data_IF_898923835285
#
_entry.id   IF_898923835285
#
_cell.length_a   1.000
_cell.length_b   1.000
_cell.length_c   1.000
_cell.angle_alpha   90.00
_cell.angle_beta   90.00
_cell.angle_gamma   90.00
#
_symmetry.space_group_name_H-M   'P 1'
#
loop_
_entity.id
_entity.type
_entity.pdbx_description
1 polymer ?
#
# COMPACT_ATOMS: atom_id res chain seq x y z
N UNK A 1 14.91 16.59 7.05
CA UNK A 1 13.89 16.00 6.84
C UNK A 1 12.73 16.51 7.35
N UNK A 2 11.52 16.24 6.81
CA UNK A 2 10.22 16.96 7.74
C UNK A 2 9.16 15.96 7.91
N UNK A 3 8.53 16.41 8.98
CA UNK A 3 7.25 15.64 8.90
C UNK A 3 6.13 15.75 8.37
N UNK A 4 5.26 15.37 7.76
CA UNK A 4 3.77 15.41 7.33
C UNK A 4 3.04 15.07 8.39
N UNK A 5 2.01 16.23 8.42
CA UNK A 5 0.63 16.46 8.78
C UNK A 5 -0.47 16.66 8.22
N UNK A 6 -1.54 15.79 8.18
CA UNK A 6 -2.93 16.22 7.52
C UNK A 6 -3.77 15.74 8.14
N UNK A 7 -4.74 17.47 8.33
CA UNK A 7 -5.79 17.92 9.22
C UNK A 7 -6.42 18.07 8.78
N UNK A 8 -7.72 17.04 8.49
CA UNK A 8 -9.10 16.95 8.24
C UNK A 8 -8.93 17.25 7.11
N UNK A 9 -8.29 17.04 5.86
CA UNK A 9 -8.14 16.98 4.35
C UNK A 9 -9.09 16.62 3.55
N UNK A 10 -9.87 17.47 3.19
CA UNK A 10 -10.92 17.17 2.44
C UNK A 10 -10.67 17.54 0.58
N UNK A 11 -11.63 16.94 -0.07
CA UNK A 11 -11.54 17.06 -1.42
C UNK A 11 -12.71 16.83 -2.03
N UNK A 12 -13.18 17.77 -2.65
CA UNK A 12 -14.46 18.00 -3.83
C UNK A 12 -14.06 18.37 -5.25
N UNK A 13 -14.45 18.10 -5.97
CA UNK A 13 -14.55 18.38 -7.39
C UNK A 13 -16.29 19.01 -7.94
N UNK A 14 -16.17 19.71 -8.72
CA UNK A 14 -17.33 20.59 -8.93
C UNK A 14 -17.57 21.58 -8.28
N UNK A 15 -19.03 22.60 -8.31
CA UNK A 15 -19.20 22.61 -7.26
C UNK A 15 -20.73 23.09 -6.92
N UNK A 16 -21.65 23.69 -5.86
CA UNK A 16 -22.88 23.51 -5.43
C UNK A 16 -23.39 22.22 -5.32
N UNK A 17 -24.54 21.93 -5.47
CA UNK A 17 -25.35 20.57 -4.95
C UNK A 17 -24.87 19.57 -6.05
N UNK A 18 -24.16 19.41 -6.63
CA UNK A 18 -23.44 18.44 -7.89
C UNK A 18 -22.35 18.07 -7.40
N UNK A 19 -21.15 18.83 -6.55
CA UNK A 19 -19.76 18.39 -5.94
C UNK A 19 -19.93 17.19 -5.29
N UNK A 20 -18.79 16.35 -5.82
CA UNK A 20 -18.29 14.89 -5.99
C UNK A 20 -17.18 15.00 -4.62
N UNK A 21 -17.09 14.61 -3.37
CA UNK A 21 -16.31 14.28 -2.81
C UNK A 21 -15.61 13.19 -2.49
N UNK A 22 -14.77 13.25 -2.96
CA UNK A 22 -13.61 12.31 -3.11
C UNK A 22 -12.76 12.28 -1.93
N UNK A 23 -12.20 12.92 -1.59
CA UNK A 23 -11.36 12.77 0.14
C UNK A 23 -12.52 13.42 1.27
N UNK A 24 -12.66 12.32 1.96
CA UNK A 24 -13.75 12.42 3.15
C UNK A 24 -12.99 12.82 4.66
N UNK A 25 -12.16 13.76 4.81
CA UNK A 25 -11.38 14.42 6.13
C UNK A 25 -10.38 13.41 6.60
N UNK A 26 -8.83 13.42 5.89
CA UNK A 26 -8.07 12.07 6.12
C UNK A 26 -7.42 13.19 7.22
N UNK A 27 -7.08 12.55 8.66
CA UNK A 27 -6.00 13.01 9.38
C UNK A 27 -4.96 12.01 10.22
N UNK A 28 -3.76 12.27 9.45
CA UNK A 28 -2.39 11.39 9.75
C UNK A 28 -1.20 12.55 10.26
N UNK A 29 -0.38 11.87 11.11
CA UNK A 29 0.80 12.39 11.28
C UNK A 29 1.87 11.02 11.03
N UNK A 30 2.41 11.68 9.94
CA UNK A 30 3.79 10.95 9.61
C UNK A 30 5.32 11.64 10.10
N UNK A 31 5.75 10.69 10.50
CA UNK A 31 6.91 11.41 11.34
C UNK A 31 8.06 11.91 10.38
N UNK A 32 8.83 12.20 10.87
CA UNK A 32 10.24 12.76 9.88
C UNK A 32 11.20 11.38 9.83
N UNK A 33 11.71 11.49 8.29
CA UNK A 33 12.37 9.56 8.36
C UNK A 33 11.27 9.03 7.97
N UNK A 34 10.10 8.63 8.15
CA UNK A 34 8.99 7.38 8.42
C UNK A 34 8.57 7.17 7.22
N UNK A 35 8.58 6.12 6.52
CA UNK A 35 7.94 5.27 5.26
C UNK A 35 7.24 4.57 5.89
N UNK A 36 5.67 5.62 4.95
CA UNK A 36 4.08 5.38 4.82
C UNK A 36 3.53 5.23 3.71
N UNK A 37 3.06 4.22 3.85
CA UNK A 37 2.22 3.25 2.50
C UNK A 37 0.97 3.58 2.85
N UNK A 38 0.18 3.82 1.30
CA UNK A 38 -1.01 3.74 0.88
C UNK A 38 -1.37 3.25 0.33
N UNK A 39 -2.56 2.52 0.47
CA UNK A 39 -2.98 1.62 -0.10
C UNK A 39 -4.82 1.58 0.03
N UNK A 40 -5.48 0.99 -0.79
CA UNK A 40 -6.51 0.56 -1.23
C UNK A 40 -6.82 0.29 -2.47
N UNK A 41 -8.40 -0.28 -2.95
CA UNK A 41 -8.64 -0.52 -4.22
C UNK A 41 -8.56 0.53 -5.16
N UNK A 42 -8.56 0.08 -6.23
CA UNK A 42 -8.76 1.29 -7.69
C UNK A 42 -9.69 2.18 -7.64
N UNK A 43 -9.36 3.66 -7.59
CA UNK A 43 -10.25 4.35 -7.57
C UNK A 43 -10.63 5.26 -6.19
N UNK A 44 -10.02 4.56 -5.25
CA UNK A 44 -10.32 5.47 -3.68
C UNK A 44 -10.02 6.59 -3.52
N UNK A 45 -9.12 7.45 -4.11
CA UNK A 45 -8.29 8.35 -3.81
C UNK A 45 -7.07 8.61 -3.54
N UNK A 46 -5.91 7.63 -3.39
CA UNK A 46 -4.37 7.10 -3.19
C UNK A 46 -3.89 8.05 -3.73
N UNK A 47 -4.16 8.25 -4.93
CA UNK A 47 -3.12 9.53 -5.81
C UNK A 47 -3.56 10.69 -5.40
N UNK A 48 -4.88 11.26 -5.58
CA UNK A 48 -5.53 12.50 -5.03
C UNK A 48 -4.67 13.08 -4.02
N UNK A 49 -5.20 11.85 -2.91
CA UNK A 49 -4.73 12.36 -1.38
C UNK A 49 -2.98 12.74 -2.01
N UNK A 50 -1.68 11.28 -2.76
CA UNK A 50 -0.38 11.96 -3.03
C UNK A 50 -0.09 13.34 -3.62
N UNK A 51 -1.45 13.87 -4.68
CA UNK A 51 -1.08 15.00 -5.56
C UNK A 51 -1.57 16.24 -4.71
N UNK A 52 -2.04 15.90 -3.44
CA UNK A 52 -2.79 17.17 -2.41
C UNK A 52 -1.42 17.32 -1.68
N UNK A 53 -0.88 16.34 -0.97
CA UNK A 53 0.79 16.20 -0.90
C UNK A 53 1.30 17.33 -1.35
N UNK A 54 1.83 16.79 -2.90
CA UNK A 54 2.74 17.39 -4.02
C UNK A 54 2.46 19.04 -4.05
N UNK A 55 1.41 19.19 -3.73
CA UNK A 55 0.86 20.32 -4.60
C UNK A 55 0.52 20.32 -6.15
N UNK A 56 -0.11 19.58 -6.65
CA UNK A 56 -0.31 19.01 -7.90
C UNK A 56 -1.81 19.30 -7.98
N UNK A 57 -2.43 18.88 -6.69
CA UNK A 57 -4.13 19.35 -6.82
C UNK A 57 -4.07 19.99 -5.42
N UNK A 58 -5.06 20.94 -5.55
CA UNK A 58 -5.37 21.96 -4.95
C UNK A 58 -6.53 20.74 -3.69
N UNK A 59 -6.07 20.57 -2.23
CA UNK A 59 -7.43 20.50 -1.03
C UNK A 59 -9.00 21.53 -1.08
N UNK A 60 -9.98 20.86 -0.89
CA UNK A 60 -11.28 21.63 -0.70
C UNK A 60 -11.62 22.21 0.83
N UNK A 61 -10.58 21.83 2.13
CA UNK A 61 -10.45 22.22 3.19
C UNK A 61 -10.00 21.47 4.02
N UNK A 62 -9.37 21.67 5.57
CA UNK A 62 -8.42 21.46 6.47
C UNK A 62 -6.65 21.86 5.77
N UNK A 63 -5.83 21.09 6.89
CA UNK A 63 -4.96 21.77 6.02
C UNK A 63 -3.50 20.61 6.23
N UNK A 64 -2.44 20.51 5.42
CA UNK A 64 -1.60 20.15 4.82
C UNK A 64 0.03 20.87 5.24
N UNK A 65 0.53 20.04 6.48
CA UNK A 65 1.99 20.61 7.32
C UNK A 65 2.67 19.70 6.93
N UNK A 66 4.13 20.44 5.75
CA UNK A 66 5.43 19.60 5.77
C UNK A 66 6.02 20.48 7.13
N UNK A 67 7.37 19.62 7.71
CA UNK A 67 7.98 20.54 8.41
C UNK A 67 7.47 21.00 9.70
N UNK A 68 5.98 21.43 9.93
CA UNK A 68 5.44 22.27 10.73
C UNK A 68 4.89 23.53 9.98
N UNK A 69 5.20 23.71 8.74
CA UNK A 69 4.72 24.63 7.85
C UNK A 69 3.20 24.23 7.00
N UNK A 70 2.47 25.31 7.34
CA UNK A 70 1.17 25.09 6.36
C UNK A 70 1.15 24.84 5.13
N UNK A 71 1.29 23.87 3.94
CA UNK A 71 1.75 24.33 2.24
C UNK A 71 0.79 24.29 1.32
N UNK A 72 -0.87 24.35 2.21
CA UNK A 72 -1.77 24.69 1.40
C UNK A 72 -1.50 25.38 -0.04
N UNK A 73 -1.20 26.91 0.41
CA UNK A 73 -1.06 27.57 -1.10
C UNK A 73 0.60 27.59 -1.51
N UNK A 74 1.17 26.74 -1.46
CA UNK A 74 2.23 26.45 -2.19
C UNK A 74 2.40 26.26 -3.23
N UNK A 75 3.53 26.67 -4.26
CA UNK A 75 3.65 25.67 -5.36
C UNK A 75 4.22 24.62 -5.14
N UNK A 76 4.19 23.16 -6.34
CA UNK A 76 4.47 22.07 -6.06
C UNK A 76 6.57 22.46 -5.91
N UNK A 77 6.86 23.41 -6.37
CA UNK A 77 8.67 23.62 -6.52
C UNK A 77 8.84 24.70 -4.78
N UNK A 78 7.76 25.02 -4.43
CA UNK A 78 8.20 25.61 -3.01
C UNK A 78 7.89 24.78 -1.65
N UNK A 79 7.36 23.33 -2.09
CA UNK A 79 6.95 22.64 -1.08
C UNK A 79 8.67 21.39 -0.54
N UNK A 80 9.63 21.69 -1.28
CA UNK A 80 10.77 20.89 -0.85
C UNK A 80 10.38 19.68 -0.81
N UNK A 81 9.96 19.13 -1.83
CA UNK A 81 9.34 17.40 -2.45
C UNK A 81 9.89 16.92 -3.95
N UNK A 82 9.67 15.98 -3.99
CA UNK A 82 10.53 15.31 -4.61
C UNK A 82 9.29 14.04 -5.35
N UNK A 83 8.82 13.99 -6.62
CA UNK A 83 7.96 13.18 -6.58
C UNK A 83 8.26 11.89 -7.86
N UNK A 84 8.18 11.02 -8.11
CA UNK A 84 8.04 9.56 -8.70
C UNK A 84 6.79 9.19 -9.02
N UNK A 85 6.98 9.68 -10.21
CA UNK A 85 5.39 9.30 -11.22
C UNK A 85 5.39 7.64 -11.75
N UNK A 86 4.41 6.83 -11.94
CA UNK A 86 3.84 5.32 -12.14
C UNK A 86 4.53 5.22 -13.88
N UNK A 87 4.70 6.51 -14.77
CA UNK A 87 5.31 6.10 -16.07
C UNK A 87 6.28 6.72 -15.77
N UNK A 88 7.42 7.06 -14.86
CA UNK A 88 8.70 7.48 -14.65
C UNK A 88 9.20 8.64 -15.01
N UNK A 89 8.24 9.33 -16.07
CA UNK A 89 8.14 10.65 -16.53
C UNK A 89 9.52 11.26 -16.64
N UNK A 90 10.70 10.17 -18.01
CA UNK A 90 11.81 10.93 -18.19
C UNK A 90 11.59 11.07 -19.85
N UNK A 91 12.46 12.10 -19.59
CA UNK A 91 13.10 12.63 -21.42
C UNK A 91 13.43 11.81 -22.65
N UNK A 92 12.53 11.30 -23.19
CA UNK A 92 13.50 10.21 -23.79
C UNK A 92 14.42 10.62 -24.92
N UNK A 93 14.37 11.93 -25.06
CA UNK A 93 15.49 12.54 -26.10
C UNK A 93 17.05 12.77 -25.11
N UNK A 94 16.92 13.10 -23.42
CA UNK A 94 17.93 12.93 -22.93
C UNK A 94 18.94 12.02 -22.69
N UNK A 95 20.35 11.90 -22.22
CA UNK A 95 21.03 10.73 -21.67
C UNK A 95 19.93 10.57 -20.02
N UNK A 96 20.74 9.78 -19.44
CA UNK A 96 20.59 9.11 -17.83
C UNK A 96 20.85 10.64 -17.17
N UNK A 97 22.27 10.89 -17.21
CA UNK A 97 23.00 11.94 -16.90
C UNK A 97 22.14 13.49 -17.01
N UNK A 98 21.75 13.53 -18.07
CA UNK A 98 20.86 14.84 -18.53
C UNK A 98 19.53 14.56 -17.85
N UNK A 99 18.61 13.35 -17.93
CA UNK A 99 17.95 13.75 -16.99
C UNK A 99 17.74 13.97 -15.48
N UNK A 100 18.67 13.33 -15.30
CA UNK A 100 19.34 13.46 -13.27
C UNK A 100 19.41 14.85 -13.44
N UNK A 101 19.97 15.70 -13.74
CA UNK A 101 20.57 16.59 -14.01
C UNK A 101 19.66 18.03 -14.36
N UNK A 102 18.78 17.93 -14.94
CA UNK A 102 17.73 18.49 -15.09
C UNK A 102 17.45 19.86 -14.51
N UNK A 103 16.90 19.13 -12.94
CA UNK A 103 15.84 19.72 -12.35
C UNK A 103 17.10 20.95 -11.41
N UNK A 104 18.11 20.49 -11.60
CA UNK A 104 19.48 21.34 -10.97
C UNK A 104 19.65 22.21 -11.76
N UNK A 105 19.56 21.85 -13.37
CA UNK A 105 20.14 22.84 -13.82
C UNK A 105 19.08 23.92 -14.20
N UNK A 106 17.68 23.61 -14.25
CA UNK A 106 16.61 24.61 -14.06
C UNK A 106 17.00 25.74 -12.80
N UNK A 107 17.04 25.13 -11.72
CA UNK A 107 17.29 25.53 -10.09
C UNK A 107 18.95 26.85 -9.83
N UNK A 108 20.14 26.72 -11.36
CA UNK A 108 20.62 27.01 -12.06
C UNK A 108 22.11 26.56 -10.74
N UNK A 109 22.21 25.60 -10.58
CA UNK A 109 23.16 24.76 -9.61
C UNK A 109 24.31 25.05 -10.42
N UNK A 110 25.48 24.95 -9.42
CA UNK A 110 26.95 25.16 -10.90
C UNK A 110 27.09 23.58 -10.74
N UNK A 111 28.22 23.82 -12.06
CA UNK A 111 28.43 22.31 -13.40
C UNK A 111 28.76 21.75 -12.20
N UNK A 112 29.53 21.93 -11.71
CA UNK A 112 30.90 20.93 -10.69
C UNK A 112 29.42 20.15 -9.61
N UNK A 113 28.73 20.95 -8.71
CA UNK A 113 27.97 20.20 -8.09
C UNK A 113 26.89 19.36 -8.63
N UNK A 114 26.24 19.79 -9.63
CA UNK A 114 25.46 18.61 -10.10
C UNK A 114 26.03 17.39 -10.86
N UNK A 115 27.73 17.38 -11.18
CA UNK A 115 27.77 16.61 -11.53
C UNK A 115 28.54 15.71 -10.45
N UNK A 116 28.95 16.09 -9.00
CA UNK A 116 29.24 15.72 -7.85
C UNK A 116 27.71 15.11 -7.20
N UNK A 117 26.61 15.43 -7.38
CA UNK A 117 25.05 14.87 -6.73
C UNK A 117 24.50 14.11 -7.69
N UNK A 118 24.91 14.48 -8.78
CA UNK A 118 24.62 12.91 -10.11
C UNK A 118 25.57 11.70 -9.60
N UNK A 119 26.60 11.91 -9.95
CA UNK A 119 27.96 10.73 -9.38
C UNK A 119 27.19 10.15 -8.18
N UNK A 120 27.19 10.73 -7.07
CA UNK A 120 26.77 10.04 -5.81
C UNK A 120 25.48 9.30 -5.76
N UNK A 121 24.15 9.95 -6.67
CA UNK A 121 23.06 9.33 -6.57
C UNK A 121 23.16 8.32 -7.70
N UNK A 122 24.18 8.13 -8.98
CA UNK A 122 24.45 6.97 -9.57
C UNK A 122 24.87 6.15 -9.07
N UNK A 123 26.05 5.86 -7.95
CA UNK A 123 26.34 5.19 -7.27
C UNK A 123 25.93 4.44 -6.42
N UNK A 124 24.44 5.21 -5.48
CA UNK A 124 24.06 4.45 -4.69
C UNK A 124 22.69 3.54 -5.56
N UNK A 125 22.32 4.18 -7.17
CA UNK A 125 21.50 3.35 -7.66
C UNK A 125 21.86 2.64 -9.11
N UNK A 126 23.65 2.17 -8.40
CA UNK A 126 24.15 1.57 -9.76
C UNK A 126 23.86 1.86 -11.11
N UNK A 127 23.94 2.81 -11.61
CA UNK A 127 23.34 3.67 -12.78
C UNK A 127 24.70 4.37 -13.49
N UNK A 128 26.22 4.00 -12.94
CA UNK A 128 27.55 4.80 -13.56
C UNK A 128 27.99 3.96 -14.83
N UNK A 129 27.78 3.10 -15.33
CA UNK A 129 27.78 2.56 -16.47
C UNK A 129 26.66 2.95 -17.38
N UNK A 130 25.75 4.14 -17.15
CA UNK A 130 24.15 3.84 -18.15
C UNK A 130 24.30 5.27 -17.92
N UNK A 131 25.30 6.27 -17.68
CA UNK A 131 25.18 8.18 -17.89
C UNK A 131 24.94 8.52 -18.92
N UNK A 132 25.33 7.83 -19.71
CA UNK A 132 25.38 8.22 -21.29
C UNK A 132 24.35 8.03 -22.51
N UNK A 133 23.43 6.64 -21.47
CA UNK A 133 22.31 6.17 -22.05
C UNK A 133 21.49 6.81 -22.32
N UNK A 134 20.54 7.10 -23.25
CA UNK A 134 19.14 7.14 -23.30
C UNK A 134 18.36 6.60 -22.73
N UNK A 135 16.90 6.67 -22.62
CA UNK A 135 15.88 5.65 -21.48
C UNK A 135 15.70 4.73 -22.65
N UNK A 136 15.50 4.95 -24.09
CA UNK A 136 15.04 3.95 -25.18
C UNK A 136 16.01 2.33 -24.91
N UNK A 137 17.21 2.96 -24.48
CA UNK A 137 18.53 1.36 -23.98
C UNK A 137 18.70 1.28 -22.61
N UNK A 138 17.44 1.30 -22.00
CA UNK A 138 17.37 1.39 -20.75
C UNK A 138 16.23 0.39 -20.12
N UNK A 139 16.34 -1.12 -19.79
CA UNK A 139 15.19 -1.70 -18.91
C UNK A 139 14.07 -1.06 -18.37
N UNK A 140 13.39 -1.90 -17.83
CA UNK A 140 12.15 -1.42 -16.60
C UNK A 140 12.83 -0.44 -15.58
N UNK A 141 13.07 -2.08 -15.18
CA UNK A 141 14.10 -1.58 -13.49
C UNK A 141 14.98 -0.38 -13.85
N UNK A 142 15.49 -0.12 -15.02
CA UNK A 142 17.08 0.94 -14.87
C UNK A 142 16.48 1.85 -15.21
N UNK A 143 15.16 2.11 -15.88
CA UNK A 143 14.09 3.45 -16.56
C UNK A 143 14.16 4.04 -14.89
N UNK A 144 13.06 3.52 -13.94
CA UNK A 144 12.77 3.53 -13.04
C UNK A 144 13.72 3.75 -11.79
N UNK A 145 14.86 3.21 -11.88
CA UNK A 145 16.85 4.15 -11.15
C UNK A 145 16.44 5.20 -11.64
N UNK A 146 16.59 5.76 -13.04
CA UNK A 146 16.51 6.46 -13.02
C UNK A 146 15.85 8.06 -12.58
N UNK A 147 14.64 7.38 -12.54
CA UNK A 147 13.28 8.29 -12.59
C UNK A 147 13.32 8.65 -10.77
N UNK A 148 14.45 7.62 -10.37
CA UNK A 148 14.48 7.84 -8.39
C UNK A 148 16.17 8.57 -8.46
N UNK A 149 16.91 8.52 -8.99
CA UNK A 149 18.38 9.49 -9.18
C UNK A 149 17.86 10.66 -9.16
N UNK A 150 16.33 11.19 -10.48
CA UNK A 150 15.96 12.16 -10.73
C UNK A 150 15.14 13.01 -9.33
N UNK A 151 15.03 12.31 -8.76
CA UNK A 151 14.12 12.89 -7.31
C UNK A 151 15.56 13.00 -6.23
N UNK A 152 16.17 12.04 -5.91
CA UNK A 152 17.65 12.05 -5.42
C UNK A 152 18.43 13.25 -5.08
N UNK A 153 18.59 13.35 -6.73
CA UNK A 153 19.76 14.67 -6.82
C UNK A 153 19.45 16.01 -6.37
N UNK A 154 17.72 16.21 -6.29
CA UNK A 154 17.48 17.14 -5.49
C UNK A 154 17.52 17.58 -4.00
N UNK A 155 17.85 16.36 -3.71
CA UNK A 155 18.05 16.37 -2.08
C UNK A 155 16.69 16.71 -0.96
N UNK A 156 15.33 16.55 -1.20
CA UNK A 156 14.10 16.91 -0.89
C UNK A 156 13.75 16.46 0.74
N UNK A 157 12.78 17.40 1.35
CA UNK A 157 12.68 16.70 2.52
C UNK A 157 12.16 15.43 2.72
N UNK A 158 10.87 15.44 1.93
CA UNK A 158 9.65 14.13 1.20
C UNK A 158 9.92 13.48 -0.13
N UNK A 159 10.23 12.24 -0.14
CA UNK A 159 9.47 11.52 -1.32
C UNK A 159 8.09 11.34 -1.39
N UNK A 160 7.88 11.55 -2.32
CA UNK A 160 6.30 10.85 -3.04
C UNK A 160 6.78 9.95 -4.40
N UNK A 161 5.79 8.74 -3.71
CA UNK A 161 5.76 7.17 -4.57
C UNK A 161 4.48 7.51 -5.31
N UNK A 162 4.13 7.87 -6.71
CA UNK A 162 2.81 7.20 -7.59
C UNK A 162 2.81 6.34 -8.07
N UNK A 163 2.83 4.85 -7.55
CA UNK A 163 2.14 3.45 -7.73
C UNK A 163 3.62 3.21 -8.68
N UNK A 164 4.83 3.72 -8.28
CA UNK A 164 6.66 3.41 -9.00
C UNK A 164 6.23 1.90 -9.57
N UNK A 165 6.00 0.89 -9.11
CA UNK A 165 5.96 -0.53 -9.06
C UNK A 165 5.18 -0.59 -10.30
N UNK A 166 3.79 -0.23 -10.68
CA UNK A 166 2.96 -1.12 -11.12
C UNK A 166 3.25 -1.19 -12.60
N UNK A 167 4.34 -1.15 -13.51
CA UNK A 167 4.77 -1.18 -14.58
C UNK A 167 5.87 -2.47 -14.84
N UNK A 168 6.23 -3.30 -13.85
CA UNK A 168 7.16 -4.35 -13.59
C UNK A 168 6.75 -5.48 -13.68
N UNK A 169 7.49 -6.48 -14.10
CA UNK A 169 7.11 -7.66 -14.31
C UNK A 169 7.18 -8.52 -12.52
N UNK A 170 6.70 -9.77 -11.92
CA UNK A 170 6.68 -9.87 -10.41
C UNK A 170 7.75 -10.22 -10.10
N UNK A 171 9.00 -10.43 -10.75
CA UNK A 171 10.81 -10.88 -10.69
C UNK A 171 10.79 -9.45 -9.95
N UNK A 172 11.33 -8.32 -11.04
CA UNK A 172 11.76 -7.40 -11.49
C UNK A 172 10.90 -6.82 -10.25
N UNK A 173 9.48 -6.51 -10.06
CA UNK A 173 8.81 -5.91 -8.85
C UNK A 173 9.73 -5.73 -7.45
N UNK A 174 9.87 -7.06 -7.24
CA UNK A 174 10.30 -7.91 -5.67
C UNK A 174 11.97 -7.40 -5.66
N UNK A 175 12.35 -7.34 -6.92
CA UNK A 175 13.53 -6.64 -6.55
C UNK A 175 14.19 -5.43 -6.63
N UNK A 176 12.48 -4.30 -7.52
CA UNK A 176 13.10 -2.93 -6.81
C UNK A 176 12.19 -2.73 -5.78
N UNK A 177 11.89 -3.55 -4.64
CA UNK A 177 11.14 -3.26 -3.67
C UNK A 177 11.92 -3.58 -2.28
N UNK A 178 13.26 -3.96 -2.51
CA UNK A 178 14.37 -4.25 -1.72
C UNK A 178 15.02 -3.09 -1.79
N UNK A 179 15.65 -2.82 -3.10
CA UNK A 179 16.49 -1.98 -3.52
C UNK A 179 15.57 -0.23 -2.60
N UNK A 180 13.96 -0.16 -3.09
CA UNK A 180 13.74 0.92 -2.29
C UNK A 180 13.79 1.07 -0.60
N UNK A 181 13.68 -0.58 -0.15
CA UNK A 181 14.16 0.04 1.36
C UNK A 181 15.04 0.18 1.99
N UNK A 182 16.45 -0.37 0.94
CA UNK A 182 17.65 -0.12 1.27
C UNK A 182 18.13 1.57 1.00
N UNK A 183 17.19 2.07 -0.30
CA UNK A 183 17.21 3.46 -0.53
C UNK A 183 17.25 4.30 0.71
N UNK A 184 15.69 3.94 1.30
CA UNK A 184 15.24 4.80 2.52
C UNK A 184 16.28 4.72 3.78
N UNK A 185 16.27 3.72 3.85
CA UNK A 185 17.23 3.37 5.30
C UNK A 185 18.68 3.78 5.17
N UNK A 186 19.38 4.61 3.91
CA UNK A 186 20.65 5.01 3.59
C UNK A 186 20.35 6.34 3.72
N UNK A 187 19.32 7.02 2.80
CA UNK A 187 18.52 8.53 2.79
C UNK A 187 17.91 8.95 4.16
N UNK A 188 17.17 7.77 4.81
CA UNK A 188 16.14 8.37 6.25
C UNK A 188 15.38 9.50 5.84
N UNK A 189 14.86 9.94 4.25
CA UNK A 189 13.84 10.70 3.97
C UNK A 189 12.59 10.13 4.29
N UNK A 190 11.67 11.08 4.68
CA UNK A 190 10.22 11.02 4.98
C UNK A 190 9.34 10.39 3.27
N UNK A 191 8.87 9.42 3.51
CA UNK A 191 8.62 9.03 2.33
C UNK A 191 6.92 8.35 2.34
N UNK A 192 6.58 8.72 1.36
CA UNK A 192 4.77 7.88 0.94
C UNK A 192 4.47 7.67 -0.48
N UNK A 193 4.37 6.35 0.15
CA UNK A 193 4.46 5.84 -1.26
C UNK A 193 2.83 5.13 -1.49
N UNK A 194 2.35 5.39 -2.95
CA UNK A 194 1.15 4.49 -3.37
C UNK A 194 1.74 3.53 -4.34
N UNK A 195 0.40 2.64 -3.34
CA UNK A 195 -0.07 1.02 -4.34
C UNK A 195 -1.11 0.26 -4.01
N UNK A 196 -1.43 -0.07 -4.79
CA UNK A 196 -3.08 -0.84 -4.90
C UNK A 196 -2.07 -2.58 -4.33
N UNK A 197 -0.68 -2.70 -4.18
CA UNK A 197 0.00 -4.14 -3.85
C UNK A 197 -0.59 -4.47 -2.43
N UNK A 198 -0.80 -5.05 -1.69
CA UNK A 198 -0.34 -5.80 -0.28
C UNK A 198 0.12 -5.89 0.03
N UNK A 199 1.38 -6.80 -1.02
CA UNK A 199 2.67 -7.53 -0.34
C UNK A 199 4.20 -6.35 -0.44
N UNK A 200 3.65 -5.11 -2.02
CA UNK A 200 4.45 -4.35 -1.06
C UNK A 200 3.88 -2.85 0.09
N UNK A 201 2.51 -2.98 0.20
CA UNK A 201 2.14 -2.29 1.75
C UNK A 201 2.23 -3.01 2.68
N UNK A 202 2.66 -4.45 2.80
CA UNK A 202 2.72 -4.93 3.51
C UNK A 202 4.69 -5.03 4.46
N UNK A 203 4.80 -4.98 3.14
CA UNK A 203 6.86 -5.47 3.00
C UNK A 203 7.35 -3.96 3.13
N UNK A 204 7.31 -3.05 2.16
CA UNK A 204 7.81 -1.94 2.72
C UNK A 204 7.24 -0.69 3.61
N UNK A 205 6.10 -0.72 4.38
CA UNK A 205 5.72 0.32 5.24
C UNK A 205 5.91 0.13 6.48
N UNK A 206 6.55 1.36 7.32
CA UNK A 206 6.80 1.27 8.68
C UNK A 206 5.17 1.63 9.03
N UNK A 207 4.45 2.49 8.31
CA UNK A 207 2.79 2.09 9.25
C UNK A 207 2.62 2.52 7.41
N UNK A 208 0.99 2.17 7.62
CA UNK A 208 0.10 2.11 6.41
C UNK A 208 -1.22 2.99 6.36
N UNK A 209 -1.62 3.66 5.65
CA UNK A 209 -3.20 4.28 5.80
C UNK A 209 -3.53 3.50 4.44
N UNK A 210 -4.40 2.49 4.75
CA UNK A 210 -5.70 1.81 4.00
C UNK A 210 -6.76 2.85 3.71
N UNK A 211 -7.10 3.13 2.52
CA UNK A 211 -7.63 3.92 1.97
C UNK A 211 -9.33 3.13 1.23
N UNK A 212 -10.58 3.81 1.27
CA UNK A 212 -11.85 3.48 0.77
C UNK A 212 -12.62 4.04 0.80
N UNK A 213 -13.14 4.36 -0.81
CA UNK A 213 -14.03 5.31 -1.04
C UNK A 213 -13.67 6.61 -0.50
N UNK A 214 -12.45 7.07 -0.85
CA UNK A 214 -11.82 8.27 -0.02
C UNK A 214 -12.11 8.73 1.61
N UNK A 215 -12.16 7.42 2.31
CA UNK A 215 -12.02 7.32 3.94
C UNK A 215 -10.73 6.51 3.64
N UNK A 216 -10.25 7.33 5.31
CA UNK A 216 -9.23 6.58 5.67
C UNK A 216 -9.73 5.61 6.97
N UNK A 217 -9.92 4.32 6.40
CA UNK A 217 -10.40 3.38 7.16
C UNK A 217 -9.42 2.74 8.55
N UNK A 218 -8.04 3.05 8.07
CA UNK A 218 -7.51 2.36 9.43
C UNK A 218 -5.63 2.98 9.00
N UNK A 219 -5.03 3.60 9.83
CA UNK A 219 -3.88 4.31 9.96
C UNK A 219 -2.99 3.25 11.19
N UNK A 220 -2.01 2.18 10.65
CA UNK A 220 -1.23 2.07 11.53
C UNK A 220 -0.03 0.83 10.78
N UNK A 221 0.73 -0.34 11.77
CA UNK A 221 2.18 -1.03 11.44
C UNK A 221 1.38 -1.83 10.39
N UNK A 222 1.81 -2.50 9.64
CA UNK A 222 1.27 -3.74 9.24
C UNK A 222 0.68 -5.00 10.03
N UNK A 223 2.03 -5.03 10.79
CA UNK A 223 1.15 -6.07 11.98
C UNK A 223 -0.36 -5.61 12.60
N UNK A 224 -0.03 -4.11 13.10
CA UNK A 224 -1.56 -4.27 13.75
C UNK A 224 -2.79 -4.06 12.43
N UNK A 225 -2.78 -3.53 11.78
CA UNK A 225 -3.68 -3.48 10.04
C UNK A 225 -3.96 -5.46 10.14
N UNK A 226 -3.07 -5.95 10.03
CA UNK A 226 -3.19 -7.25 9.80
C UNK A 226 -3.97 -8.30 10.73
N UNK A 227 -3.38 -7.78 12.16
CA UNK A 227 -4.01 -8.51 13.26
C UNK A 227 -4.74 -8.03 14.02
N UNK A 228 -5.23 -7.04 13.97
CA UNK A 228 -6.31 -6.03 14.57
C UNK A 228 -6.96 -5.26 12.98
N UNK A 229 -7.70 -5.70 12.06
CA UNK A 229 -8.59 -5.01 11.40
C UNK A 229 -9.75 -3.88 11.86
N UNK A 230 -9.23 -2.51 11.80
CA UNK A 230 -10.80 -1.80 12.30
C UNK A 230 -12.08 -1.84 12.00
N UNK A 231 -11.97 -2.48 10.75
CA UNK A 231 -13.28 -3.00 9.72
C UNK A 231 -13.47 -4.32 9.19
N UNK A 232 -14.45 -4.50 8.56
CA UNK A 232 -14.53 -5.70 8.08
C UNK A 232 -13.82 -5.54 6.21
N UNK A 233 -13.91 -3.79 6.09
CA UNK A 233 -13.56 -3.54 4.84
C UNK A 233 -11.36 -4.06 4.60
N UNK A 234 -11.35 -3.82 6.21
CA UNK A 234 -9.75 -4.09 6.33
C UNK A 234 -9.33 -5.20 6.44
N UNK A 235 -10.06 -6.09 6.70
CA UNK A 235 -10.35 -7.78 7.50
C UNK A 235 -9.66 -8.25 6.11
N UNK A 236 -10.96 -8.14 5.08
CA UNK A 236 -11.22 -8.47 3.79
C UNK A 236 -10.02 -8.02 2.86
N UNK A 237 -9.59 -6.62 2.87
CA UNK A 237 -8.69 -6.11 1.69
C UNK A 237 -7.63 -6.47 1.79
N UNK A 238 -6.73 -6.57 3.61
CA UNK A 238 -5.25 -7.32 3.70
C UNK A 238 -5.08 -8.40 4.27
N UNK A 239 -4.65 -9.48 3.21
CA UNK A 239 -4.49 -10.49 3.14
C UNK A 239 -5.11 -11.76 1.89
N UNK A 240 -4.42 -12.15 1.50
CA UNK A 240 -4.32 -13.09 0.51
C UNK A 240 -4.18 -14.60 1.19
N UNK A 241 -5.29 -15.47 0.90
CA UNK A 241 -6.47 -14.95 0.60
C UNK A 241 -7.18 -13.59 2.09
N UNK A 242 -8.43 -13.13 1.49
CA UNK A 242 -8.78 -12.68 2.37
C UNK A 242 -9.23 -13.60 3.73
N UNK A 243 -10.03 -12.66 4.57
CA UNK A 243 -10.20 -13.24 6.36
C UNK A 243 -11.54 -13.41 5.81
N UNK A 244 -11.83 -14.61 6.33
CA UNK A 244 -13.10 -15.09 6.16
C UNK A 244 -13.72 -14.42 6.97
N UNK A 245 -15.09 -13.72 6.47
CA UNK A 245 -16.20 -12.94 7.37
C UNK A 245 -17.28 -13.35 7.27
N UNK A 246 -17.57 -14.27 8.27
CA UNK A 246 -19.08 -15.22 8.39
C UNK A 246 -20.07 -14.64 9.60
N UNK A 247 -21.20 -14.63 8.76
CA UNK A 247 -22.02 -14.40 9.68
C UNK A 247 -22.76 -15.29 10.31
N UNK A 248 -22.52 -16.70 10.06
CA UNK A 248 -23.52 -17.86 10.09
C UNK A 248 -22.22 -18.76 10.83
N UNK A 249 -21.68 -18.20 11.51
CA UNK A 249 -20.40 -19.39 12.09
C UNK A 249 -21.41 -19.86 13.61
N UNK A 250 -20.53 -20.85 13.80
CA UNK A 250 -21.90 -22.01 14.78
C UNK A 250 -21.82 -20.92 15.97
N UNK A 251 -21.02 -20.40 16.33
CA UNK A 251 -20.59 -19.77 17.43
C UNK A 251 -21.17 -18.19 17.56
N UNK A 252 -21.12 -17.94 16.54
CA UNK A 252 -21.63 -16.47 16.19
C UNK A 252 -23.01 -15.63 16.87
N UNK A 253 -22.70 -14.13 17.89
CA UNK A 253 -23.64 -13.58 18.39
C UNK A 253 -24.08 -13.12 17.37
N UNK A 254 -25.40 -12.83 17.82
CA UNK A 254 -26.88 -12.36 16.90
C UNK A 254 -26.14 -10.82 16.36
N UNK A 255 -26.12 -10.61 15.20
CA UNK A 255 -25.70 -8.82 14.91
C UNK A 255 -24.18 -8.99 14.66
N UNK A 256 -23.41 -9.88 14.89
CA UNK A 256 -22.12 -9.69 14.60
C UNK A 256 -21.57 -10.70 13.47
N UNK A 257 -20.61 -10.38 12.78
CA UNK A 257 -19.71 -10.87 11.81
C UNK A 257 -18.74 -11.91 12.52
N UNK A 258 -18.56 -13.18 12.24
CA UNK A 258 -17.22 -13.42 13.08
C UNK A 258 -16.38 -13.53 11.87
N UNK A 259 -14.79 -13.43 11.92
CA UNK A 259 -13.78 -12.59 11.57
C UNK A 259 -12.60 -13.98 11.31
N UNK A 260 -12.35 -14.97 10.72
CA UNK A 260 -11.23 -15.84 10.93
C UNK A 260 -10.45 -15.66 10.16
N UNK A 261 -9.02 -15.87 9.45
CA UNK A 261 -8.24 -15.90 9.16
C UNK A 261 -7.42 -16.95 8.62
N UNK A 262 -7.75 -17.60 7.12
CA UNK A 262 -7.91 -19.02 6.41
C UNK A 262 -6.37 -19.69 7.12
N UNK A 263 -5.23 -19.00 7.58
CA UNK A 263 -4.53 -20.02 8.41
C UNK A 263 -4.66 -19.63 9.86
N UNK A 264 -5.57 -19.65 10.48
CA UNK A 264 -6.18 -19.68 12.19
C UNK A 264 -7.38 -20.46 11.93
N UNK A 265 -7.65 -21.43 10.64
CA UNK A 265 -8.44 -22.49 11.27
C UNK A 265 -7.76 -23.79 10.73
N UNK A 266 -7.91 -24.87 12.11
CA UNK A 266 -7.01 -26.13 11.98
C UNK A 266 -8.03 -27.18 11.59
N UNK A 267 -7.24 -27.89 11.13
CA UNK A 267 -7.83 -29.18 10.79
C UNK A 267 -8.31 -29.80 11.97
N UNK A 268 -9.34 -30.36 11.99
CA UNK A 268 -9.72 -31.12 13.46
C UNK A 268 -10.61 -32.27 13.38
N UNK A 269 -10.42 -33.18 14.30
CA UNK A 269 -11.05 -34.04 14.40
C UNK A 269 -12.61 -33.94 14.24
N UNK A 270 -13.40 -32.89 15.00
CA UNK A 270 -14.48 -32.12 15.68
C UNK A 270 -13.96 -30.75 15.09
N UNK A 271 -15.29 -30.12 15.23
CA UNK A 271 -15.49 -28.93 14.75
C UNK A 271 -16.35 -27.87 14.14
N UNK A 272 -16.46 -27.16 13.39
CA UNK A 272 -17.21 -26.63 12.21
C UNK A 272 -16.77 -27.14 10.88
N UNK A 273 -18.05 -27.96 11.01
CA UNK A 273 -18.02 -28.77 9.72
C UNK A 273 -18.45 -28.10 8.72
N UNK A 274 -17.47 -28.80 7.33
CA UNK A 274 -16.99 -27.88 5.92
C UNK A 274 -17.71 -28.70 4.95
N UNK A 275 -18.48 -28.70 3.82
CA UNK A 275 -18.73 -29.52 2.76
C UNK A 275 -17.78 -28.97 1.83
N UNK A 276 -16.32 -29.53 1.32
CA UNK A 276 -15.53 -29.22 0.50
C UNK A 276 -15.76 -28.98 -0.87
N UNK A 277 -15.73 -27.81 -1.53
CA UNK A 277 -16.39 -27.50 -2.81
C UNK A 277 -15.06 -27.81 -3.79
N UNK A 278 -13.86 -27.04 -3.46
CA UNK A 278 -13.02 -26.86 -3.83
C UNK A 278 -11.18 -27.39 -3.14
N UNK A 279 -10.29 -27.17 -4.05
CA UNK A 279 -9.14 -26.99 -3.52
C UNK A 279 -8.25 -26.55 -4.48
N UNK A 280 -7.11 -25.88 -3.99
CA UNK A 280 -6.20 -24.86 -4.87
C UNK A 280 -5.14 -25.52 -4.34
N UNK A 281 -3.98 -26.25 -5.29
CA UNK A 281 -2.64 -25.69 -4.99
C UNK A 281 -1.52 -25.08 -5.47
N UNK A 282 -1.06 -24.39 -3.78
CA UNK A 282 -0.02 -23.16 -4.54
C UNK A 282 1.39 -23.42 -4.39
N UNK A 283 1.64 -24.90 -4.16
CA UNK A 283 2.89 -25.25 -4.11
C UNK A 283 3.16 -25.51 -2.46
N UNK A 284 3.64 -24.64 -2.19
CA UNK A 284 3.86 -25.46 -0.27
C UNK A 284 2.66 -25.39 0.79
N UNK A 285 1.76 -24.52 -0.28
CA UNK A 285 0.69 -24.78 0.37
C UNK A 285 -0.88 -25.03 -0.27
N UNK A 286 -1.95 -24.91 0.37
CA UNK A 286 -2.91 -25.42 0.18
C UNK A 286 -4.40 -24.20 0.51
N UNK A 287 -5.34 -24.26 -0.11
CA UNK A 287 -6.31 -23.55 -0.33
C UNK A 287 -7.50 -24.51 -0.48
N UNK A 288 -8.43 -24.53 0.76
CA UNK A 288 -9.49 -25.70 0.57
C UNK A 288 -10.88 -24.39 0.78
N UNK A 289 -11.77 -24.59 -0.42
CA UNK A 289 -12.80 -24.27 -0.40
C UNK A 289 -14.01 -24.95 0.27
N UNK A 290 -14.88 -24.36 1.15
CA UNK A 290 -16.12 -25.52 1.86
C UNK A 290 -17.08 -24.02 2.23
N UNK A 291 -18.14 -25.14 2.10
CA UNK A 291 -19.50 -24.54 2.79
C UNK A 291 -19.94 -25.24 3.95
N UNK A 292 -20.82 -24.38 4.97
CA UNK A 292 -21.61 -25.59 6.00
C UNK A 292 -22.12 -26.22 5.29
N UNK A 293 -21.47 -27.51 6.22
CA UNK A 293 -22.17 -29.24 5.60
C UNK A 293 -23.61 -28.88 6.18
N UNK A 294 -24.35 -28.48 7.33
CA UNK A 294 -25.37 -28.24 8.22
C UNK A 294 -26.28 -27.15 7.85
N UNK A 295 -26.13 -25.80 7.24
CA UNK A 295 -26.56 -24.35 6.92
C UNK A 295 -26.72 -24.33 5.18
N UNK A 296 -27.62 -24.20 4.98
CA UNK A 296 -28.17 -23.73 3.19
C UNK A 296 -27.28 -22.32 3.15
N UNK A 297 -26.47 -21.57 3.89
CA UNK A 297 -26.12 -20.46 3.89
C UNK A 297 -24.95 -20.83 2.83
N UNK A 298 -24.96 -19.67 1.80
CA UNK A 298 -24.03 -19.24 0.47
C UNK A 298 -22.84 -19.15 1.02
N UNK A 299 -22.18 -19.06 2.35
CA UNK A 299 -21.01 -18.85 2.76
C UNK A 299 -19.88 -19.23 2.60
N UNK A 300 -18.89 -19.13 1.52
CA UNK A 300 -17.64 -19.67 1.42
C UNK A 300 -16.86 -19.36 3.07
N UNK A 301 -16.34 -20.82 3.24
CA UNK A 301 -14.94 -20.45 4.30
C UNK A 301 -13.96 -21.12 3.33
N UNK A 302 -12.75 -20.40 3.30
CA UNK A 302 -11.41 -20.66 2.96
C UNK A 302 -10.31 -21.32 4.53
N UNK A 303 -9.93 -22.20 3.94
CA UNK A 303 -9.16 -23.12 5.44
C UNK A 303 -7.62 -23.60 3.96
N UNK A 304 -6.51 -22.49 5.02
CA UNK A 304 -4.98 -22.66 4.41
C UNK A 304 -4.25 -23.62 5.15
N UNK A 305 -3.67 -24.43 4.82
CA UNK A 305 -2.81 -25.87 5.01
C UNK A 305 -1.83 -25.77 4.14
N UNK A 306 -0.76 -26.81 4.82
CA UNK A 306 0.82 -26.70 4.52
C UNK A 306 0.38 -28.31 3.40
N UNK A 307 1.28 -28.19 2.75
CA UNK A 307 1.27 -29.14 1.68
C UNK A 307 1.54 -31.06 1.92
N UNK A 308 1.60 -30.48 4.18
CA UNK A 308 1.80 -31.84 4.24
C UNK A 308 0.55 -32.88 4.63
N UNK A 309 -0.41 -31.73 4.58
CA UNK A 309 -1.63 -32.23 4.75
C UNK A 309 -2.55 -33.46 4.04
N UNK A 310 -3.83 -34.20 4.27
CA UNK A 310 -4.04 -35.22 2.93
C UNK A 310 -5.13 -33.85 2.58
N UNK A 311 -4.75 -34.28 1.03
CA UNK A 311 -5.69 -33.54 0.32
C UNK A 311 -6.99 -33.92 0.44
N UNK A 312 -8.17 -33.13 0.77
CA UNK A 312 -9.77 -33.39 1.26
C UNK A 312 -10.32 -33.49 0.27
N UNK A 313 -11.15 -34.73 -0.09
CA UNK A 313 -11.43 -35.13 -1.52
C UNK A 313 -12.84 -34.08 -0.92
N UNK A 314 -13.37 -34.05 -3.01
CA UNK A 314 -14.70 -33.07 -3.10
C UNK A 314 -15.66 -34.16 -2.57
N UNK A 315 -16.28 -32.87 -1.93
CA UNK A 315 -17.97 -33.25 -1.44
C UNK A 315 -17.79 -34.36 -0.07
N UNK A 316 -16.46 -34.67 0.46
CA UNK A 316 -16.56 -34.73 2.12
C UNK A 316 -16.49 -33.82 3.30
N UNK A 317 -16.93 -34.12 4.22
CA UNK A 317 -16.73 -33.47 5.15
C UNK A 317 -15.34 -33.19 6.19
N UNK A 318 -15.24 -31.77 6.15
CA UNK A 318 -13.69 -31.02 6.76
C UNK A 318 -13.95 -30.60 7.89
N UNK A 319 -13.64 -30.82 9.27
CA UNK A 319 -13.85 -30.48 10.45
C UNK A 319 -12.51 -29.19 10.62
N UNK A 320 -13.22 -28.53 11.40
CA UNK A 320 -12.23 -27.13 11.13
C UNK A 320 -12.27 -26.58 12.87
N UNK A 321 -11.38 -26.12 13.36
CA UNK A 321 -11.22 -25.07 14.87
C UNK A 321 -10.92 -24.12 14.56
N UNK A 322 -10.91 -22.79 14.71
CA UNK A 322 -10.54 -21.82 15.02
C UNK A 322 -9.59 -21.43 15.89
N UNK A 323 -8.59 -20.84 15.64
CA UNK A 323 -7.92 -20.89 17.22
C UNK A 323 -8.27 -19.62 18.17
N UNK A 324 -8.86 -19.96 19.07
CA UNK A 324 -9.73 -18.61 20.17
C UNK A 324 -8.99 -17.89 20.03
N UNK A 325 -7.58 -17.24 19.84
CA UNK A 325 -7.06 -15.96 19.82
C UNK A 325 -7.14 -15.38 19.26
N UNK A 326 -7.56 -15.92 17.69
CA UNK A 326 -6.95 -15.02 16.56
C UNK A 326 -8.38 -14.98 16.18
N UNK A 327 -9.74 -15.05 16.49
CA UNK A 327 -11.03 -14.90 15.72
C UNK A 327 -10.85 -12.93 16.28
N UNK A 328 -12.08 -12.68 15.34
CA UNK A 328 -12.37 -11.51 15.47
C UNK A 328 -13.69 -11.12 15.51
N UNK A 329 -13.70 -9.99 16.20
CA UNK A 329 -15.75 -10.19 15.83
C UNK A 329 -15.92 -8.70 15.17
N UNK A 330 -17.13 -8.37 15.01
CA UNK A 330 -16.93 -6.73 13.67
C UNK A 330 -18.71 -7.19 13.85
N UNK A 331 -19.23 -5.69 14.20
CA UNK A 331 -20.61 -5.32 13.96
C UNK A 331 -21.52 -5.76 12.67
N UNK A 332 -22.15 -5.74 12.85
CA UNK A 332 -22.98 -6.68 11.32
C UNK A 332 -23.27 -5.44 10.60
N UNK A 333 -23.57 -4.39 11.12
CA UNK A 333 -24.67 -3.10 10.77
C UNK A 333 -23.45 -1.70 9.86
N UNK A 334 -21.97 -1.72 10.80
CA UNK A 334 -21.54 -1.01 10.76
C UNK A 334 -19.98 -1.60 9.95
N UNK A 335 -19.68 -2.73 9.95
CA UNK A 335 -18.44 -3.19 9.75
C UNK A 335 -17.60 -3.09 10.73
N UNK A 336 -17.61 -2.29 11.84
CA UNK A 336 -16.79 -1.83 12.52
C UNK A 336 -16.28 -3.25 13.47
N UNK A 337 -14.68 -3.22 13.83
CA UNK A 337 -14.57 -4.05 14.61
C UNK A 337 -15.06 -3.61 16.35
N UNK A 338 -15.41 -4.87 16.81
CA UNK A 338 -15.58 -4.72 17.89
C UNK A 338 -14.94 -5.36 18.88
N UNK A 339 -14.65 -4.73 20.06
CA UNK A 339 -13.29 -5.17 21.07
C UNK A 339 -13.90 -6.53 21.75
N UNK A 340 -13.33 -7.86 22.21
CA UNK A 340 -13.60 -8.87 22.64
C UNK A 340 -14.35 -8.76 23.71
N UNK A 341 -15.81 -9.29 24.29
CA UNK A 341 -16.33 -8.93 25.30
C UNK A 341 -15.66 -9.53 26.60
#
# INVERSE_FOLDING_TARGET
MASIELRNVIKRYGAGKGANQVIHGVNAQIADGEFVVIVGPSGCGKSTLLRMVAGLEEISSGEICIGGRVVNQLEPSERDIAMVFQNYALYPHMTVFENMAYGLKIAKVPSAEIKARVDKAAKILELGAFLERTPRALSGGQRQRVAMGRAIVRQPQVFLFDEPLSNLDAKLRAQTRLEIQKLHRELGITSLFVTHDQVEAMTLAQRMIVMNGGVMEQFGTPEEVYTRPASTFVASFIGSPPMNLLKNAPDAAPGTITGVRPEHLDITPTGWALQVEAVEMLGAERLVYGRWAHSPTDELVIVRTEESHAVPALGSTLHVTPRAHRIHHFDAATGKRMEAP
#
